data_IF_138449329011
#
_entry.id   IF_138449329011
#
_cell.length_a   1.000
_cell.length_b   1.000
_cell.length_c   1.000
_cell.angle_alpha   90.00
_cell.angle_beta   90.00
_cell.angle_gamma   90.00
#
_symmetry.space_group_name_H-M   'P 1'
#
loop_
_entity.id
_entity.type
_entity.pdbx_description
1 polymer ?
#
# COMPACT_ATOMS: atom_id res chain seq x y z
N UNK A 1 39.53 18.11 96.65
CA UNK A 1 38.80 18.71 97.24
C UNK A 1 37.04 18.87 96.18
N UNK A 2 36.38 18.24 96.93
CA UNK A 2 35.18 18.23 97.02
C UNK A 2 34.31 17.97 95.83
N UNK A 3 33.63 17.14 95.37
CA UNK A 3 31.98 15.94 95.63
C UNK A 3 31.07 17.29 94.77
N UNK A 4 30.31 16.66 94.67
CA UNK A 4 29.23 15.83 94.88
C UNK A 4 27.87 15.19 93.90
N UNK A 5 27.88 13.81 93.65
CA UNK A 5 26.58 13.47 93.32
C UNK A 5 25.42 14.27 92.74
N UNK A 6 25.16 13.30 91.66
CA UNK A 6 23.80 12.46 91.40
C UNK A 6 22.11 13.08 91.49
N UNK A 7 21.60 12.93 90.47
CA UNK A 7 20.32 12.21 90.46
C UNK A 7 19.70 11.70 89.33
N UNK A 8 19.36 10.36 89.04
CA UNK A 8 18.36 9.85 88.03
C UNK A 8 17.45 10.47 87.84
N UNK A 9 16.74 10.95 86.66
CA UNK A 9 15.10 10.86 86.20
C UNK A 9 15.63 9.74 84.77
N UNK A 10 14.19 8.65 84.65
CA UNK A 10 14.33 7.88 83.74
C UNK A 10 13.16 8.51 83.02
N UNK A 11 13.53 8.97 81.67
CA UNK A 11 12.50 9.37 80.37
C UNK A 11 12.33 8.71 79.48
N UNK A 12 11.43 7.84 79.45
CA UNK A 12 10.70 7.36 78.39
C UNK A 12 10.14 7.78 77.13
N UNK A 13 11.30 8.02 75.75
CA UNK A 13 10.66 8.10 74.40
C UNK A 13 10.58 7.35 73.92
N UNK A 14 9.04 7.53 73.37
CA UNK A 14 8.33 6.61 72.73
C UNK A 14 8.87 6.40 70.78
N UNK A 15 9.35 5.61 70.62
CA UNK A 15 9.82 5.91 69.36
C UNK A 15 9.05 5.62 68.25
N UNK A 16 8.24 6.84 67.86
CA UNK A 16 7.61 6.75 66.74
C UNK A 16 8.24 6.61 65.11
N UNK A 17 7.92 5.03 64.44
CA UNK A 17 8.27 4.85 63.19
C UNK A 17 7.27 5.06 62.43
N UNK A 18 7.77 6.49 62.03
CA UNK A 18 6.94 7.30 60.55
C UNK A 18 7.77 6.07 59.34
N UNK A 19 7.20 5.17 59.00
CA UNK A 19 7.02 4.43 57.50
C UNK A 19 6.42 5.73 56.27
N UNK A 20 8.21 6.27 55.59
CA UNK A 20 7.56 6.85 54.26
C UNK A 20 7.80 5.94 53.45
N UNK A 21 5.99 6.19 52.81
CA UNK A 21 5.11 5.65 52.17
C UNK A 21 6.07 5.95 51.09
N UNK A 22 7.44 5.84 50.02
CA UNK A 22 8.06 6.33 49.21
C UNK A 22 7.10 5.68 47.85
N UNK A 23 5.88 6.48 47.23
CA UNK A 23 5.49 6.08 46.03
C UNK A 23 6.71 6.39 44.89
N UNK A 24 6.79 5.40 44.33
CA UNK A 24 8.08 5.26 43.30
C UNK A 24 6.75 5.86 42.25
N UNK A 25 6.35 6.85 41.74
CA UNK A 25 5.75 7.57 40.47
C UNK A 25 6.48 7.35 39.39
N UNK A 26 6.71 5.60 38.82
CA UNK A 26 6.92 5.05 38.15
C UNK A 26 6.75 6.24 36.82
N UNK A 27 7.65 7.01 36.56
CA UNK A 27 7.51 8.35 35.22
C UNK A 27 7.40 6.77 34.10
N UNK A 28 6.68 6.37 33.29
CA UNK A 28 6.84 5.88 32.34
C UNK A 28 6.78 6.61 31.00
N UNK A 29 8.30 6.51 31.04
CA UNK A 29 9.04 7.70 30.01
C UNK A 29 8.09 7.11 28.64
N UNK A 30 7.30 7.91 27.83
CA UNK A 30 6.88 7.28 26.63
C UNK A 30 7.60 6.82 25.94
N UNK A 31 7.64 5.64 25.54
CA UNK A 31 9.11 5.26 24.71
C UNK A 31 8.74 5.66 23.31
N UNK A 32 8.94 6.80 22.71
CA UNK A 32 9.12 7.37 21.20
C UNK A 32 8.98 6.29 20.56
N UNK A 33 7.62 6.79 19.61
CA UNK A 33 7.68 5.96 18.68
C UNK A 33 8.41 5.50 17.86
N UNK A 34 8.16 4.28 17.09
CA UNK A 34 8.97 3.94 16.11
C UNK A 34 8.73 4.71 15.18
N UNK A 35 10.09 5.08 13.75
CA UNK A 35 9.56 6.40 13.08
C UNK A 35 9.20 4.91 11.51
N UNK A 36 8.45 5.29 10.53
CA UNK A 36 8.36 4.14 10.01
C UNK A 36 7.78 5.09 8.52
N UNK A 37 8.49 5.48 7.66
CA UNK A 37 8.42 5.84 6.42
C UNK A 37 7.68 4.39 5.08
N UNK A 38 6.72 4.92 4.73
CA UNK A 38 6.10 4.06 3.57
C UNK A 38 5.82 4.70 2.30
N UNK A 39 6.74 4.28 1.46
CA UNK A 39 6.77 4.77 -0.20
C UNK A 39 5.22 4.38 -0.59
N UNK A 40 4.91 5.47 -1.17
CA UNK A 40 3.47 5.48 -2.20
C UNK A 40 4.21 5.49 -3.28
N UNK A 41 3.35 4.66 -3.90
CA UNK A 41 4.45 4.59 -5.71
C UNK A 41 3.57 5.32 -6.63
N UNK A 42 3.13 6.31 -6.24
CA UNK A 42 2.38 8.04 -6.56
C UNK A 42 2.17 8.47 -6.36
N UNK A 43 1.78 10.07 -6.36
CA UNK A 43 1.17 11.12 -5.62
C UNK A 43 0.15 10.23 -4.71
N UNK A 44 0.15 11.41 -4.01
CA UNK A 44 -0.67 11.16 -2.85
C UNK A 44 -2.32 11.27 -3.20
N UNK A 45 -3.18 10.41 -3.21
CA UNK A 45 -5.07 10.32 -3.18
C UNK A 45 -5.56 9.50 -2.65
N UNK A 46 -7.11 9.56 -2.71
CA UNK A 46 -7.82 9.11 -2.28
C UNK A 46 -7.55 7.56 -2.40
N UNK A 47 -7.04 6.73 -3.39
CA UNK A 47 -6.04 5.25 -3.37
C UNK A 47 -5.46 4.86 -2.01
N UNK A 48 -5.05 5.64 -1.37
CA UNK A 48 -4.34 5.27 0.14
C UNK A 48 -5.00 5.77 1.00
N UNK A 49 -6.54 6.32 1.29
CA UNK A 49 -7.03 6.83 2.29
C UNK A 49 -6.94 5.85 3.49
N UNK A 50 -7.34 4.03 3.18
CA UNK A 50 -7.14 3.26 4.41
C UNK A 50 -5.89 3.62 5.01
N UNK A 51 -4.81 4.00 4.64
CA UNK A 51 -3.54 4.26 5.65
C UNK A 51 -3.90 5.34 6.57
N UNK A 52 -4.42 6.43 5.77
CA UNK A 52 -5.29 7.61 6.67
C UNK A 52 -5.81 7.63 7.56
N UNK A 53 -6.62 6.77 7.41
CA UNK A 53 -7.88 6.42 8.48
C UNK A 53 -7.24 5.54 9.31
N UNK A 54 -6.48 4.93 8.95
CA UNK A 54 -6.03 3.89 10.41
C UNK A 54 -5.17 4.69 10.98
N UNK A 55 -4.54 6.07 10.47
CA UNK A 55 -3.85 7.18 11.37
C UNK A 55 -5.17 8.02 12.10
N UNK A 56 -5.92 8.78 11.54
CA UNK A 56 -7.03 9.16 12.16
C UNK A 56 -7.77 8.50 13.02
N UNK A 57 -8.12 7.15 13.20
CA UNK A 57 -8.69 6.16 14.45
C UNK A 57 -7.37 5.36 15.01
N UNK A 58 -6.26 6.01 15.09
CA UNK A 58 -5.35 6.20 16.13
C UNK A 58 -4.66 4.16 16.08
N UNK A 59 -4.47 3.85 14.90
CA UNK A 59 -3.99 2.56 14.88
C UNK A 59 -2.81 2.26 14.78
N UNK A 60 -1.63 3.01 14.13
CA UNK A 60 -0.43 3.20 14.02
C UNK A 60 -0.05 3.70 15.69
N UNK A 61 -0.75 4.44 16.70
CA UNK A 61 -0.32 5.20 17.60
C UNK A 61 -0.69 3.90 18.59
N UNK A 62 -1.50 3.02 18.76
CA UNK A 62 -1.57 1.67 19.26
C UNK A 62 -0.52 0.50 19.27
N UNK A 63 -0.32 0.56 17.55
CA UNK A 63 1.12 -0.13 17.50
C UNK A 63 2.52 0.19 17.83
N UNK A 64 2.61 1.97 18.80
CA UNK A 64 3.73 2.78 18.75
C UNK A 64 4.48 2.96 17.66
N UNK A 65 3.99 3.51 16.41
CA UNK A 65 4.37 3.69 15.36
C UNK A 65 4.00 5.39 15.00
N UNK A 66 5.02 5.72 14.93
CA UNK A 66 4.97 7.39 13.46
C UNK A 66 5.27 7.10 12.09
N UNK A 67 4.04 7.10 11.73
CA UNK A 67 3.84 6.61 10.04
C UNK A 67 3.65 7.72 9.21
N UNK A 68 4.65 7.85 8.38
CA UNK A 68 4.95 9.12 7.27
C UNK A 68 5.05 8.16 5.92
N UNK A 69 4.57 8.66 5.01
CA UNK A 69 3.98 8.43 3.47
C UNK A 69 4.69 9.38 2.59
N UNK A 70 5.47 8.91 1.65
CA UNK A 70 6.53 9.56 0.85
C UNK A 70 5.88 9.46 -0.57
N UNK A 71 5.24 10.38 -1.38
CA UNK A 71 5.49 9.57 -2.83
C UNK A 71 6.23 9.62 -3.65
N UNK A 72 6.41 8.80 -4.45
CA UNK A 72 7.48 8.40 -5.09
C UNK A 72 6.53 7.82 -6.57
N UNK A 73 8.02 8.28 -7.55
CA UNK A 73 7.66 7.62 -8.85
C UNK A 73 7.95 6.62 -9.46
N UNK A 74 6.90 5.77 -8.93
CA UNK A 74 7.16 4.02 -9.70
C UNK A 74 8.44 3.32 -8.55
N UNK A 75 8.53 1.91 -8.94
CA UNK A 75 9.47 1.62 -8.56
C UNK A 75 11.28 1.57 -8.89
N UNK A 76 11.47 2.38 -9.89
CA UNK A 76 12.67 2.62 -10.58
C UNK A 76 12.87 3.71 -9.28
N UNK A 77 12.44 4.43 -8.60
CA UNK A 77 12.54 5.37 -7.60
C UNK A 77 12.42 4.55 -6.24
N UNK A 78 11.68 3.72 -6.00
CA UNK A 78 11.31 3.33 -4.55
C UNK A 78 12.05 2.36 -4.51
N UNK A 79 13.21 1.06 -5.24
CA UNK A 79 13.85 0.30 -5.20
C UNK A 79 15.56 0.69 -4.57
N UNK A 80 16.11 1.76 -4.98
CA UNK A 80 16.98 2.25 -4.30
C UNK A 80 16.94 3.39 -2.72
N UNK A 81 15.85 3.75 -2.89
CA UNK A 81 15.19 4.50 -1.46
C UNK A 81 14.90 3.22 -0.40
N UNK A 82 14.24 1.58 -0.79
CA UNK A 82 14.38 0.61 0.08
C UNK A 82 15.87 0.32 0.70
N UNK A 83 17.10 0.19 -0.77
CA UNK A 83 18.39 -0.30 -0.49
C UNK A 83 18.89 0.64 0.70
N UNK A 84 18.93 2.09 0.70
CA UNK A 84 19.49 3.07 1.47
C UNK A 84 18.97 3.08 2.97
N UNK A 85 17.91 2.56 3.23
CA UNK A 85 17.13 2.82 4.13
C UNK A 85 16.26 3.50 4.44
N UNK A 86 15.85 4.69 3.22
CA UNK A 86 15.40 6.60 3.47
C UNK A 86 13.66 5.67 3.82
N UNK A 87 13.05 4.80 3.20
CA UNK A 87 11.94 4.29 3.69
C UNK A 87 12.02 2.72 4.32
N UNK A 88 11.33 2.39 5.18
CA UNK A 88 10.86 1.05 5.96
C UNK A 88 10.76 -0.02 4.84
N UNK A 89 9.35 0.61 4.24
CA UNK A 89 8.36 -0.26 3.58
C UNK A 89 8.20 0.44 2.10
N UNK A 90 7.63 -0.06 0.82
CA UNK A 90 6.62 0.55 -0.38
C UNK A 90 5.57 -0.22 -0.36
N UNK A 91 4.71 0.36 -1.18
CA UNK A 91 3.67 -0.10 -1.52
C UNK A 91 4.32 -0.60 -3.38
N UNK A 92 5.17 -1.74 -3.45
CA UNK A 92 6.08 -2.02 -4.65
C UNK A 92 5.36 -2.89 -5.73
N UNK A 93 5.42 -2.52 -6.97
CA UNK A 93 4.81 -3.33 -8.12
C UNK A 93 5.51 -4.92 -8.24
N UNK A 94 5.11 -5.99 -8.08
CA UNK A 94 5.86 -7.13 -7.91
C UNK A 94 6.71 -7.71 -9.10
N UNK A 95 6.87 -7.48 -10.35
CA UNK A 95 7.28 -7.56 -11.87
C UNK A 95 8.60 -7.58 -11.32
N UNK A 96 9.39 -6.39 -10.64
CA UNK A 96 10.83 -6.21 -10.90
C UNK A 96 11.55 -6.75 -9.87
N UNK A 97 11.15 -6.95 -8.70
CA UNK A 97 11.77 -8.43 -7.94
C UNK A 97 11.85 -9.53 -8.92
N UNK A 98 10.36 -10.17 -9.27
CA UNK A 98 10.34 -11.72 -10.23
C UNK A 98 11.57 -11.56 -11.42
N UNK A 99 11.80 -10.23 -12.05
CA UNK A 99 12.54 -9.94 -13.44
C UNK A 99 14.32 -10.00 -12.15
N UNK A 100 14.47 -9.70 -11.44
CA UNK A 100 15.63 -9.31 -10.59
C UNK A 100 15.85 -10.88 -10.21
N UNK A 101 14.98 -11.54 -9.87
CA UNK A 101 15.49 -12.69 -9.25
C UNK A 101 15.94 -14.24 -10.13
N UNK A 102 15.34 -13.97 -11.41
CA UNK A 102 16.00 -15.00 -12.60
C UNK A 102 17.80 -15.12 -11.85
N UNK A 103 18.02 -17.02 -12.65
CA UNK A 103 19.32 -16.44 -12.52
C UNK A 103 20.08 -16.13 -13.41
N UNK A 104 21.45 -15.77 -12.41
CA UNK A 104 22.10 -15.19 -13.62
C UNK A 104 21.76 -13.38 -13.57
N UNK A 105 20.65 -12.92 -12.89
CA UNK A 105 20.00 -12.00 -13.13
C UNK A 105 20.66 -11.13 -11.39
N UNK A 106 20.66 -9.61 -11.34
CA UNK A 106 20.74 -8.98 -10.52
C UNK A 106 19.73 -9.13 -9.15
N UNK A 107 20.38 -9.41 -7.68
CA UNK A 107 20.02 -10.19 -6.78
C UNK A 107 19.63 -8.93 -5.49
N UNK A 108 18.90 -7.96 -5.67
CA UNK A 108 18.24 -7.01 -4.79
C UNK A 108 17.77 -7.70 -3.19
N UNK A 109 18.38 -7.53 -2.21
CA UNK A 109 17.87 -7.81 -1.12
C UNK A 109 16.73 -7.23 -0.92
N UNK A 110 15.56 -7.91 -1.11
CA UNK A 110 14.38 -7.48 -1.05
C UNK A 110 13.21 -8.26 -0.84
N UNK A 111 12.09 -8.61 -0.05
CA UNK A 111 11.26 -9.09 0.15
C UNK A 111 9.70 -8.66 0.17
N UNK A 112 9.05 -9.21 -0.74
CA UNK A 112 7.32 -9.12 -0.06
C UNK A 112 6.79 -9.87 1.25
N UNK A 113 6.37 -8.89 2.25
CA UNK A 113 5.59 -9.10 3.22
C UNK A 113 4.36 -9.27 3.23
N UNK A 114 3.54 -8.58 2.68
CA UNK A 114 2.29 -8.27 2.37
C UNK A 114 1.86 -8.14 1.49
N UNK A 115 0.63 -8.86 0.73
CA UNK A 115 -0.14 -8.73 -0.06
C UNK A 115 -1.50 -7.67 -0.35
N UNK A 116 -1.07 -6.68 -1.01
CA UNK A 116 -1.85 -5.23 -0.60
C UNK A 116 -2.98 -5.46 -1.82
N UNK A 117 -2.58 -5.66 -2.99
CA UNK A 117 -3.70 -5.69 -3.98
C UNK A 117 -3.68 -7.00 -4.70
N UNK A 118 -4.56 -7.86 -4.47
CA UNK A 118 -4.84 -9.44 -5.13
C UNK A 118 -5.22 -9.51 -6.46
N UNK A 119 -5.63 -8.59 -7.25
CA UNK A 119 -6.01 -8.22 -8.56
C UNK A 119 -5.23 -6.84 -8.94
N UNK A 120 -5.16 -7.26 -10.00
CA UNK A 120 -4.26 -6.01 -11.14
C UNK A 120 -5.03 -4.52 -10.59
N UNK A 121 -4.42 -3.43 -10.37
CA UNK A 121 -4.78 -2.80 -10.69
C UNK A 121 -5.29 -1.64 -11.89
N UNK A 122 -3.90 -2.66 -12.85
CA UNK A 122 -3.37 -1.87 -14.11
C UNK A 122 -5.08 -2.01 -15.24
N UNK A 123 -5.31 -0.90 -15.91
CA UNK A 123 -6.29 -1.32 -16.72
C UNK A 123 -5.74 -0.85 -17.90
N UNK A 124 -6.21 -1.23 -19.31
CA UNK A 124 -5.71 -0.84 -20.70
C UNK A 124 -7.15 -0.13 -21.12
N UNK A 125 -6.96 1.35 -20.87
CA UNK A 125 -8.62 2.28 -21.10
C UNK A 125 -8.49 3.21 -22.32
N UNK A 126 -9.65 2.60 -23.05
CA UNK A 126 -9.58 3.38 -24.42
C UNK A 126 -10.77 4.42 -24.35
N UNK A 127 -11.15 5.37 -24.65
CA UNK A 127 -12.35 5.99 -24.85
C UNK A 127 -13.52 5.16 -25.25
N UNK A 128 -14.72 5.27 -25.07
CA UNK A 128 -16.20 4.58 -24.99
C UNK A 128 -15.92 4.72 -26.87
N UNK A 129 -16.08 5.17 -27.51
CA UNK A 129 -16.17 5.30 -28.95
C UNK A 129 -15.22 4.86 -29.63
N UNK A 130 -13.83 4.37 -29.09
CA UNK A 130 -12.40 4.12 -29.65
C UNK A 130 -12.97 2.96 -30.49
N UNK A 131 -12.13 3.33 -32.19
CA UNK A 131 -11.73 1.84 -32.84
C UNK A 131 -11.11 0.53 -32.32
N UNK A 132 -10.21 1.21 -31.60
CA UNK A 132 -9.42 0.02 -30.97
C UNK A 132 -10.32 -0.84 -29.73
N UNK A 133 -10.88 -2.29 -29.95
CA UNK A 133 -11.47 -2.93 -29.36
C UNK A 133 -11.25 -4.20 -28.70
N UNK A 134 -9.95 -4.43 -28.86
CA UNK A 134 -8.73 -5.54 -28.09
C UNK A 134 -7.88 -5.17 -28.13
N UNK A 135 -6.88 -5.92 -27.25
CA UNK A 135 -5.27 -5.57 -26.95
C UNK A 135 -4.52 -5.48 -28.44
N UNK A 136 -4.79 -6.56 -29.59
CA UNK A 136 -4.73 -6.85 -30.95
C UNK A 136 -4.44 -5.46 -31.49
N UNK A 137 -5.09 -5.01 -31.63
CA UNK A 137 -5.78 -3.51 -31.92
C UNK A 137 -5.01 -2.18 -31.82
N UNK A 138 -3.95 -2.55 -30.63
CA UNK A 138 -2.86 -1.58 -30.44
C UNK A 138 -1.87 -1.78 -30.95
N UNK A 139 -1.70 -2.69 -32.06
CA UNK A 139 -0.49 -2.37 -33.09
C UNK A 139 -0.38 -1.24 -33.81
N UNK A 140 0.70 -0.56 -34.08
CA UNK A 140 1.12 0.83 -34.67
C UNK A 140 0.66 1.91 -33.63
N UNK A 141 -0.22 1.75 -32.90
CA UNK A 141 -0.84 2.47 -32.08
C UNK A 141 0.27 3.31 -31.01
N UNK A 142 -0.38 4.48 -30.45
CA UNK A 142 0.68 4.86 -29.27
C UNK A 142 0.12 4.95 -28.30
N UNK A 143 0.58 4.23 -27.18
CA UNK A 143 0.02 3.59 -25.72
C UNK A 143 0.51 5.19 -24.58
N UNK A 144 -0.18 5.33 -24.07
CA UNK A 144 0.19 5.93 -22.97
C UNK A 144 0.21 5.42 -21.31
N UNK A 145 1.19 5.65 -20.79
CA UNK A 145 2.06 5.09 -19.46
C UNK A 145 2.25 5.87 -18.35
N UNK A 146 2.27 5.65 -17.38
CA UNK A 146 2.51 6.62 -15.84
C UNK A 146 4.10 7.30 -16.70
N UNK A 147 5.32 6.04 -16.48
CA UNK A 147 6.35 6.50 -16.79
C UNK A 147 6.96 5.19 -17.69
N UNK A 148 7.80 4.90 -18.37
CA UNK A 148 9.27 3.54 -18.53
C UNK A 148 10.27 2.96 -16.99
N UNK A 149 9.84 3.78 -16.04
CA UNK A 149 10.57 3.46 -14.97
C UNK A 149 9.23 2.79 -13.72
N UNK A 150 8.05 2.91 -14.39
CA UNK A 150 6.52 2.01 -13.25
C UNK A 150 7.07 0.28 -13.74
N UNK A 151 6.94 -0.30 -12.57
CA UNK A 151 6.66 -1.40 -12.74
C UNK A 151 5.62 -2.63 -13.67
N UNK A 152 4.92 -1.80 -13.54
CA UNK A 152 3.89 -2.90 -14.84
C UNK A 152 4.32 -2.63 -15.93
N UNK A 153 5.15 -2.01 -16.90
CA UNK A 153 5.86 -1.88 -17.99
C UNK A 153 6.11 -3.21 -18.45
N UNK A 154 6.71 -4.27 -17.37
CA UNK A 154 6.74 -5.76 -17.64
C UNK A 154 5.47 -6.39 -17.93
N UNK A 155 4.36 -6.31 -17.24
CA UNK A 155 2.97 -6.60 -16.99
C UNK A 155 2.79 -6.39 -18.85
N UNK A 156 2.35 -4.82 -18.99
CA UNK A 156 1.94 -4.35 -20.41
C UNK A 156 3.02 -4.85 -21.18
N UNK A 157 4.40 -5.20 -21.56
CA UNK A 157 5.03 -6.04 -22.85
C UNK A 157 4.31 -7.48 -22.60
N UNK A 158 4.13 -8.24 -21.74
CA UNK A 158 3.54 -9.72 -21.85
C UNK A 158 2.00 -9.60 -21.86
N UNK A 159 1.09 -8.27 -21.80
CA UNK A 159 0.03 -8.60 -22.32
C UNK A 159 0.25 -8.07 -23.89
N UNK A 160 0.59 -7.63 -24.19
CA UNK A 160 0.73 -6.92 -25.87
C UNK A 160 1.14 -8.08 -26.29
N UNK A 161 2.59 -8.72 -25.94
CA UNK A 161 3.00 -10.26 -26.77
C UNK A 161 2.21 -11.06 -26.63
N UNK A 162 1.20 -11.65 -25.54
CA UNK A 162 0.17 -12.39 -25.57
C UNK A 162 -0.99 -11.95 -26.79
N UNK A 163 -1.30 -11.04 -26.96
CA UNK A 163 -2.21 -10.66 -28.16
C UNK A 163 -1.74 -10.40 -29.47
N UNK A 164 -0.06 -10.99 -29.77
CA UNK A 164 0.45 -10.66 -31.14
C UNK A 164 1.29 -9.52 -31.35
N UNK A 165 0.98 -8.48 -30.41
CA UNK A 165 1.31 -7.02 -30.34
C UNK A 165 3.29 -6.91 -30.03
N UNK A 166 4.32 -7.53 -31.25
CA UNK A 166 5.62 -6.83 -30.04
C UNK A 166 5.71 -5.51 -29.93
N UNK A 167 6.39 -5.80 -28.36
CA UNK A 167 6.79 -4.13 -27.96
C UNK A 167 7.22 -2.86 -29.28
N UNK A 168 7.89 -3.15 -29.84
CA UNK A 168 8.39 -2.40 -30.70
C UNK A 168 7.30 -2.16 -32.00
N UNK A 169 5.68 -2.72 -32.05
CA UNK A 169 5.13 -2.38 -33.11
C UNK A 169 3.94 -1.17 -32.07
N UNK A 170 4.44 -0.85 -31.18
CA UNK A 170 3.45 0.05 -30.43
C UNK A 170 4.60 1.18 -29.96
N UNK A 171 3.92 2.76 -30.20
CA UNK A 171 5.08 3.91 -29.62
C UNK A 171 4.49 3.95 -28.49
N UNK A 172 5.44 3.97 -27.40
CA UNK A 172 5.25 4.24 -25.88
C UNK A 172 5.03 5.74 -25.68
N UNK A 173 4.07 6.73 -24.70
CA UNK A 173 4.22 7.67 -24.04
C UNK A 173 4.21 7.74 -23.08
N UNK A 174 5.44 8.42 -22.34
CA UNK A 174 5.66 8.74 -21.06
C UNK A 174 4.40 10.04 -20.44
N UNK A 175 3.36 9.48 -20.32
CA UNK A 175 2.43 11.01 -19.85
C UNK A 175 2.18 11.19 -18.41
N UNK A 176 2.46 10.29 -17.54
CA UNK A 176 2.14 10.83 -16.33
C UNK A 176 0.94 9.89 -15.71
N UNK A 177 0.37 10.66 -14.95
CA UNK A 177 -0.95 10.67 -14.64
C UNK A 177 -1.68 12.20 -14.05
N UNK A 178 -3.37 12.34 -13.90
CA UNK A 178 -4.35 12.86 -14.15
C UNK A 178 -4.26 14.00 -15.55
N UNK A 179 -4.03 15.32 -15.20
CA UNK A 179 -4.56 15.82 -16.22
C UNK A 179 -4.40 15.69 -17.88
N UNK A 180 -2.69 15.85 -17.63
CA UNK A 180 -2.27 15.71 -18.31
C UNK A 180 -2.35 14.38 -19.45
N UNK A 181 -2.21 13.50 -18.89
CA UNK A 181 -2.02 12.10 -19.25
C UNK A 181 -3.63 11.82 -19.99
N UNK A 182 -4.89 12.72 -18.98
CA UNK A 182 -6.56 12.64 -19.71
C UNK A 182 -6.41 13.33 -21.11
N UNK A 183 -5.25 14.71 -21.11
CA UNK A 183 -5.76 15.25 -22.38
C UNK A 183 -5.08 14.54 -23.41
N UNK A 184 -4.33 13.40 -23.24
CA UNK A 184 -3.12 13.20 -24.14
C UNK A 184 -4.17 12.06 -24.80
N UNK A 185 -5.34 11.50 -24.13
CA UNK A 185 -5.87 10.44 -24.45
C UNK A 185 -7.46 10.92 -25.14
N UNK A 186 -7.84 12.25 -24.49
CA UNK A 186 -8.73 12.96 -25.51
C UNK A 186 -8.48 13.36 -26.86
N UNK A 187 -7.12 14.21 -26.90
CA UNK A 187 -6.86 14.41 -28.42
C UNK A 187 -6.33 13.81 -29.32
N UNK A 188 -6.53 12.14 -28.73
CA UNK A 188 -5.80 11.07 -29.42
C UNK A 188 -4.67 11.31 -30.08
N UNK A 189 -3.56 11.97 -28.87
CA UNK A 189 -2.33 11.68 -29.07
C UNK A 189 -1.83 10.70 -28.38
N UNK A 190 -2.81 9.91 -27.36
CA UNK A 190 -2.60 8.23 -27.03
C UNK A 190 -3.85 7.43 -27.65
N UNK A 191 -3.75 6.33 -27.73
CA UNK A 191 -4.97 5.85 -28.48
C UNK A 191 -5.70 4.55 -26.88
N UNK A 192 -4.30 4.24 -26.38
CA UNK A 192 -5.00 3.30 -25.29
C UNK A 192 -4.11 4.14 -23.65
N UNK A 193 -4.59 4.70 -22.80
CA UNK A 193 -4.06 4.93 -21.59
C UNK A 193 -3.76 3.69 -20.55
N UNK A 194 -2.85 3.73 -19.80
CA UNK A 194 -2.32 2.48 -18.83
C UNK A 194 -2.06 3.03 -17.50
N UNK A 195 -3.69 2.91 -17.02
CA UNK A 195 -3.46 3.62 -15.39
C UNK A 195 -4.12 2.25 -14.86
N UNK A 196 -4.04 2.95 -13.53
CA UNK A 196 -5.30 2.27 -12.35
C UNK A 196 -6.66 3.23 -12.13
N UNK A 197 -7.09 1.96 -11.76
CA UNK A 197 -8.72 2.09 -11.62
C UNK A 197 -9.20 2.93 -10.87
N UNK A 198 -8.22 3.80 -10.03
CA UNK A 198 -9.04 5.29 -9.65
C UNK A 198 -8.56 6.30 -10.38
N UNK A 199 -7.82 6.43 -11.04
CA UNK A 199 -6.84 7.27 -12.01
C UNK A 199 -8.40 7.28 -13.30
N UNK A 200 -8.42 5.91 -13.70
CA UNK A 200 -9.38 5.89 -14.73
C UNK A 200 -11.04 6.30 -14.34
N UNK A 201 -11.10 5.96 -12.93
CA UNK A 201 -12.77 6.18 -11.97
C UNK A 201 -12.55 7.83 -12.55
N UNK A 202 -11.75 8.66 -12.40
CA UNK A 202 -11.19 10.28 -12.24
C UNK A 202 -11.54 10.70 -13.24
N UNK A 203 -11.28 9.94 -14.67
CA UNK A 203 -11.34 10.72 -15.91
C UNK A 203 -12.73 10.71 -16.18
N UNK A 204 -13.38 9.45 -15.86
CA UNK A 204 -14.92 9.27 -16.00
C UNK A 204 -15.72 9.72 -15.38
N UNK A 205 -15.35 10.56 -14.07
CA UNK A 205 -16.32 11.14 -13.09
C UNK A 205 -15.74 13.22 -13.89
N UNK A 206 -14.65 12.94 -14.71
CA UNK A 206 -14.75 14.51 -15.31
C UNK A 206 -15.23 14.05 -16.46
N UNK A 207 -16.06 13.36 -17.09
CA UNK A 207 -16.87 13.47 -18.14
C UNK A 207 -16.53 12.26 -19.08
N UNK A 208 -15.51 11.68 -19.29
CA UNK A 208 -14.43 10.90 -20.22
C UNK A 208 -15.30 9.57 -20.34
N UNK A 209 -16.12 9.30 -20.88
CA UNK A 209 -16.63 7.49 -20.86
C UNK A 209 -15.20 6.60 -21.25
N UNK A 210 -15.08 5.29 -20.64
CA UNK A 210 -14.36 4.96 -21.02
C UNK A 210 -14.56 3.42 -21.32
N UNK A 211 -14.00 2.63 -21.43
CA UNK A 211 -14.26 1.28 -22.11
C UNK A 211 -12.55 0.81 -21.97
N UNK A 212 -12.23 -0.34 -20.95
CA UNK A 212 -11.67 -1.34 -20.07
C UNK A 212 -11.58 -2.69 -21.70
N UNK A 213 -10.06 -2.48 -22.20
CA UNK A 213 -10.06 -3.22 -22.66
C UNK A 213 -9.60 -4.79 -21.81
N UNK A 214 -10.03 -6.11 -22.57
CA UNK A 214 -10.15 -7.49 -22.00
C UNK A 214 -8.79 -8.13 -22.36
N UNK A 215 -8.11 -8.36 -20.78
CA UNK A 215 -6.63 -9.07 -20.68
C UNK A 215 -6.89 -10.20 -21.50
N UNK A 216 -5.75 -10.88 -22.01
CA UNK A 216 -5.63 -12.13 -22.34
C UNK A 216 -6.15 -13.17 -21.03
N UNK A 217 -6.16 -14.42 -21.05
CA UNK A 217 -6.63 -15.32 -19.96
C UNK A 217 -5.86 -15.09 -18.48
N UNK A 218 -5.08 -15.42 -19.07
CA UNK A 218 -3.85 -15.16 -18.57
C UNK A 218 -2.98 -14.28 -17.36
N UNK A 219 -3.61 -13.29 -17.83
CA UNK A 219 -2.37 -11.71 -16.80
C UNK A 219 -4.89 -11.81 -16.27
N UNK A 220 -5.65 -12.08 -15.73
CA UNK A 220 -6.83 -12.17 -15.20
C UNK A 220 -6.29 -12.58 -13.80
N UNK A 221 -6.62 -11.72 -12.68
CA UNK A 221 -6.66 -12.20 -11.29
C UNK A 221 -5.31 -12.33 -11.16
N UNK A 222 -4.84 -11.43 -11.85
CA UNK A 222 -2.44 -11.65 -11.23
C UNK A 222 -2.43 -10.01 -9.84
N UNK A 223 -2.35 -10.49 -9.07
CA UNK A 223 -1.62 -9.52 -8.06
C UNK A 223 -0.39 -8.51 -8.56
N UNK A 224 -0.87 -7.45 -8.24
CA UNK A 224 -0.26 -6.35 -9.21
C UNK A 224 0.76 -5.59 -7.58
N UNK A 225 0.74 -5.21 -6.28
CA UNK A 225 1.05 -4.63 -5.51
C UNK A 225 1.37 -5.15 -3.98
N UNK A 226 2.00 -5.12 -3.87
CA UNK A 226 2.39 -5.55 -2.19
C UNK A 226 3.56 -4.75 -1.25
N UNK A 227 3.57 -4.85 0.27
CA UNK A 227 4.61 -4.19 0.99
C UNK A 227 5.71 -4.88 0.68
N UNK A 228 7.02 -4.22 0.07
CA UNK A 228 8.56 -4.41 -0.07
C UNK A 228 9.00 -3.96 0.78
N UNK A 229 9.67 -4.79 1.35
CA UNK A 229 11.26 -4.38 2.18
C UNK A 229 12.29 -4.80 2.33
N UNK A 230 13.30 -4.49 2.91
CA UNK A 230 14.72 -5.27 2.79
C UNK A 230 14.50 -6.64 3.84
N UNK A 231 15.70 -7.58 3.50
CA UNK A 231 15.88 -8.82 4.07
C UNK A 231 16.42 -8.18 5.26
N UNK A 232 17.50 -7.36 5.62
CA UNK A 232 18.07 -6.76 6.78
C UNK A 232 16.82 -6.65 7.41
N UNK A 233 15.90 -5.35 7.00
CA UNK A 233 14.67 -5.44 8.12
C UNK A 233 14.01 -6.26 8.88
N UNK A 234 13.50 -6.93 7.57
CA UNK A 234 12.67 -8.59 8.03
C UNK A 234 13.76 -8.99 9.18
N UNK A 235 15.06 -9.62 8.88
CA UNK A 235 15.55 -10.35 9.72
C UNK A 235 15.71 -9.10 11.50
N UNK A 236 16.12 -8.28 11.17
CA UNK A 236 16.42 -7.58 12.49
C UNK A 236 15.65 -6.91 13.35
N UNK A 237 14.13 -6.46 12.81
CA UNK A 237 12.90 -5.44 13.40
C UNK A 237 12.06 -6.14 12.59
N UNK A 238 11.14 -7.80 12.68
CA UNK A 238 10.04 -8.22 12.03
C UNK A 238 9.37 -8.26 13.14
N UNK A 239 9.39 -7.50 13.91
CA UNK A 239 7.98 -6.62 15.12
C UNK A 239 7.45 -5.73 14.35
N UNK A 240 8.40 -4.82 13.71
CA UNK A 240 7.89 -3.48 13.20
C UNK A 240 7.27 -3.42 11.99
N UNK A 241 7.75 -4.33 11.01
CA UNK A 241 6.85 -5.14 10.01
C UNK A 241 5.19 -5.47 10.40
N UNK A 242 6.03 -6.47 11.21
CA UNK A 242 4.07 -7.15 11.87
C UNK A 242 3.30 -5.87 12.64
N UNK A 243 3.41 -5.22 13.12
CA UNK A 243 2.41 -3.55 13.77
C UNK A 243 2.53 -2.91 12.86
N UNK A 244 3.30 -2.25 12.01
CA UNK A 244 2.59 -1.38 10.38
C UNK A 244 1.77 -2.93 9.75
N UNK A 245 1.74 -3.70 9.23
CA UNK A 245 0.48 -4.98 8.70
C UNK A 245 -0.06 -4.98 9.11
N UNK A 246 -0.53 -5.00 10.44
CA UNK A 246 -1.67 -4.86 11.61
C UNK A 246 -2.00 -3.93 11.38
N UNK A 247 -1.71 -2.74 11.63
CA UNK A 247 -2.28 -1.36 11.15
C UNK A 247 -2.89 -0.57 10.20
N UNK A 248 -2.01 -1.35 9.39
CA UNK A 248 -2.78 -1.49 7.74
C UNK A 248 -3.90 -1.95 7.40
N UNK A 249 -3.90 -3.21 7.91
CA UNK A 249 -5.09 -4.50 8.01
C UNK A 249 -6.08 -3.95 8.63
N UNK A 250 -6.45 -3.21 9.78
CA UNK A 250 -7.29 -2.51 10.88
C UNK A 250 -8.00 -1.19 9.74
N UNK A 251 -6.80 -0.40 9.04
CA UNK A 251 -7.35 0.82 8.51
C UNK A 251 -7.97 0.64 7.15
N UNK A 252 -7.57 -0.95 6.57
CA UNK A 252 -8.24 -1.79 5.25
C UNK A 252 -9.47 -1.73 5.73
N UNK A 253 -10.13 -2.99 7.28
CA UNK A 253 -11.50 -2.94 7.32
C UNK A 253 -12.08 -1.87 7.87
N UNK A 254 -11.37 -0.69 8.41
CA UNK A 254 -12.38 0.73 8.99
C UNK A 254 -12.91 0.92 7.39
N UNK A 255 -11.87 1.58 6.63
CA UNK A 255 -12.19 2.16 5.70
C UNK A 255 -13.57 1.34 4.82
N UNK A 256 -12.99 0.02 4.21
CA UNK A 256 -14.74 -0.32 3.95
C UNK A 256 -15.44 -0.79 4.82
N UNK A 257 -15.44 -0.59 5.77
CA UNK A 257 -16.56 -0.49 6.96
C UNK A 257 -17.13 0.81 6.94
N UNK A 258 -16.92 2.21 6.32
CA UNK A 258 -17.30 3.52 6.33
C UNK A 258 -16.06 4.38 5.25
N UNK A 259 -17.06 4.26 3.86
CA UNK A 259 -16.16 4.36 2.46
C UNK A 259 -16.13 6.32 2.84
N UNK A 260 -16.98 6.81 3.34
CA UNK A 260 -17.88 8.11 3.52
C UNK A 260 -16.73 8.93 4.82
N UNK A 261 -16.67 8.03 5.58
CA UNK A 261 -15.49 8.32 7.22
C UNK A 261 -14.18 8.50 6.15
N UNK A 262 -13.81 7.38 5.76
CA UNK A 262 -12.44 7.63 5.01
C UNK A 262 -12.30 8.24 4.24
N UNK A 263 -12.98 8.68 3.33
CA UNK A 263 -12.59 9.68 2.43
C UNK A 263 -12.61 10.89 3.29
N UNK A 264 -13.74 11.19 3.95
CA UNK A 264 -13.87 12.15 5.05
C UNK A 264 -12.08 12.40 5.58
N UNK A 265 -12.07 11.79 6.46
CA UNK A 265 -10.36 11.15 6.85
C UNK A 265 -9.35 11.84 6.12
N UNK A 266 -9.42 11.34 5.23
CA UNK A 266 -8.46 11.91 3.83
C UNK A 266 -8.70 13.34 3.54
N UNK A 267 -9.53 13.89 3.55
CA UNK A 267 -9.78 14.84 3.37
C UNK A 267 -9.15 16.04 4.17
N UNK A 268 -9.29 15.65 5.70
CA UNK A 268 -8.83 16.37 6.84
C UNK A 268 -7.52 16.40 6.63
N UNK A 269 -6.48 15.21 6.59
CA UNK A 269 -5.20 15.51 6.32
C UNK A 269 -4.61 15.69 4.85
N UNK A 270 -5.14 15.51 4.27
CA UNK A 270 -5.03 16.43 2.73
C UNK A 270 -6.30 17.43 2.49
N UNK A 271 -6.32 18.52 2.52
CA UNK A 271 -8.07 19.41 2.07
C UNK A 271 -7.34 20.20 0.70
N UNK A 272 -6.13 19.80 0.63
CA UNK A 272 -5.97 20.28 -0.49
C UNK A 272 -6.49 19.54 -1.88
N UNK A 273 -6.49 17.98 -1.46
CA UNK A 273 -7.17 17.12 -2.19
C UNK A 273 -8.49 17.08 -2.22
N UNK A 274 -9.52 17.95 -1.38
CA UNK A 274 -11.23 18.45 -1.88
C UNK A 274 -11.40 19.00 -2.69
N UNK A 275 -12.11 18.93 -3.62
CA UNK A 275 -12.29 19.19 -4.68
C UNK A 275 -13.32 20.99 -3.99
N UNK A 276 -12.99 21.84 -4.52
CA UNK A 276 -13.63 22.99 -4.69
C UNK A 276 -14.93 23.43 -4.79
N UNK A 277 -15.43 23.08 -6.08
CA UNK A 277 -16.69 23.39 -7.58
C UNK A 277 -17.40 22.31 -7.11
N UNK A 278 -18.51 22.72 -6.71
CA UNK A 278 -19.71 21.55 -6.45
C UNK A 278 -20.67 21.99 -5.19
N UNK A 279 -21.49 20.84 -4.69
CA UNK A 279 -22.17 20.72 -3.73
C UNK A 279 -21.18 19.56 -3.13
N UNK A 280 -21.93 19.86 -1.60
CA UNK A 280 -21.12 18.42 -0.71
C UNK A 280 -21.37 17.44 -1.13
N UNK A 281 -22.41 17.31 -1.76
CA UNK A 281 -23.02 15.71 -1.93
C UNK A 281 -22.57 15.59 -3.01
N UNK A 282 -22.31 16.34 -4.43
CA UNK A 282 -21.82 15.94 -5.76
C UNK A 282 -20.53 15.36 -5.24
N UNK A 283 -19.40 16.66 -4.64
CA UNK A 283 -18.16 16.54 -4.41
C UNK A 283 -18.29 15.31 -3.93
N UNK A 284 -18.85 14.63 -2.67
CA UNK A 284 -18.69 13.53 -1.97
C UNK A 284 -18.98 12.21 -2.87
N UNK A 285 -20.51 12.10 -3.76
CA UNK A 285 -20.68 11.38 -4.50
C UNK A 285 -19.42 10.65 -5.43
N UNK A 286 -19.01 11.98 -6.11
CA UNK A 286 -18.15 12.21 -7.10
C UNK A 286 -16.83 11.19 -6.58
N UNK A 287 -16.46 11.94 -5.36
CA UNK A 287 -15.11 11.03 -5.14
C UNK A 287 -15.39 9.80 -4.30
N UNK A 288 -16.28 10.07 -4.02
CA UNK A 288 -16.46 8.16 -3.29
C UNK A 288 -16.38 7.45 -4.97
N UNK A 289 -17.19 7.60 -6.06
CA UNK A 289 -16.84 7.05 -7.30
C UNK A 289 -15.32 6.58 -7.52
N UNK A 290 -14.37 7.25 -7.33
CA UNK A 290 -12.95 7.21 -7.30
C UNK A 290 -12.58 6.30 -6.85
N UNK A 291 -12.46 6.41 -4.88
CA UNK A 291 -12.19 5.76 -3.86
C UNK A 291 -12.42 4.34 -3.58
N UNK A 292 -13.64 4.13 -3.93
CA UNK A 292 -14.19 2.56 -3.37
C UNK A 292 -13.95 1.92 -4.30
N UNK A 293 -13.39 2.04 -6.10
CA UNK A 293 -13.08 0.59 -6.48
C UNK A 293 -11.04 0.08 -5.74
N UNK A 294 -10.65 1.12 -5.77
CA UNK A 294 -9.55 0.58 -4.54
C UNK A 294 -9.67 -0.05 -3.62
N UNK A 295 -10.58 0.53 -2.68
CA UNK A 295 -11.09 -0.32 -1.37
C UNK A 295 -11.35 -1.48 -2.05
N UNK A 296 -12.52 -1.56 -2.54
CA UNK A 296 -12.93 -2.81 -2.76
C UNK A 296 -11.81 -4.02 -3.84
N UNK A 297 -10.79 -3.69 -4.32
CA UNK A 297 -9.68 -4.51 -4.55
C UNK A 297 -9.01 -4.86 -3.50
N UNK A 298 -8.48 -3.62 -2.57
CA UNK A 298 -7.75 -4.15 -1.63
C UNK A 298 -8.72 -5.40 -0.54
N UNK A 299 -10.20 -4.73 -0.79
CA UNK A 299 -10.68 -5.81 0.22
C UNK A 299 -11.70 -6.87 -0.60
N UNK A 300 -10.54 -7.38 -1.90
CA UNK A 300 -10.94 -8.41 -1.93
C UNK A 300 -10.51 -9.70 -1.67
N UNK A 301 -11.23 -11.04 -1.27
CA UNK A 301 -10.60 -12.11 -1.38
C UNK A 301 -11.34 -13.06 -2.12
N UNK A 302 -10.70 -13.96 -2.74
CA UNK A 302 -11.16 -15.34 -3.65
C UNK A 302 -12.38 -15.53 -2.83
N UNK A 303 -13.54 -16.08 -3.60
CA UNK A 303 -14.70 -16.64 -2.91
C UNK A 303 -14.18 -18.11 -2.53
N UNK A 304 -14.29 -18.37 -1.40
CA UNK A 304 -14.41 -19.56 -0.43
C UNK A 304 -13.17 -19.80 0.60
N UNK A 305 -12.06 -18.38 0.09
CA UNK A 305 -11.10 -18.70 0.85
C UNK A 305 -10.82 -17.34 2.00
N UNK A 306 -10.07 -18.16 3.33
CA UNK A 306 -10.31 -17.02 4.61
C UNK A 306 -9.94 -15.86 4.75
N UNK A 307 -10.63 -14.52 5.11
CA UNK A 307 -9.94 -13.06 4.90
C UNK A 307 -8.32 -13.20 5.96
N UNK A 308 -7.69 -13.25 5.41
CA UNK A 308 -6.59 -13.12 5.42
C UNK A 308 -5.81 -11.97 4.85
N UNK A 309 -5.63 -11.04 5.59
CA UNK A 309 -4.70 -9.84 5.26
C UNK A 309 -3.35 -10.08 5.15
N UNK A 310 -2.77 -9.40 4.46
CA UNK A 310 -1.15 -9.62 3.63
C UNK A 310 -1.08 -11.44 3.22
N UNK A 311 -1.52 -11.98 3.00
CA UNK A 311 -1.61 -13.68 2.60
C UNK A 311 -1.18 -13.50 1.47
N UNK A 312 -0.33 -14.06 0.62
CA UNK A 312 0.36 -14.43 -0.59
C UNK A 312 -0.65 -15.80 -1.04
N UNK A 313 -0.77 -16.19 -1.76
CA UNK A 313 -1.16 -17.63 -2.06
C UNK A 313 0.15 -17.91 -3.06
N UNK A 314 0.57 -19.00 -3.29
CA UNK A 314 1.68 -19.47 -4.37
C UNK A 314 1.04 -19.10 -5.63
N UNK A 315 -0.26 -19.45 -5.92
CA UNK A 315 -0.34 -19.06 -6.93
C UNK A 315 -0.20 -17.54 -7.97
N UNK A 316 -0.54 -16.36 -6.61
CA UNK A 316 -0.18 -15.37 -7.00
C UNK A 316 1.06 -14.93 -7.88
N UNK A 317 1.87 -15.74 -7.82
CA UNK A 317 3.54 -15.89 -8.09
C UNK A 317 4.02 -16.68 -9.39
N UNK A 318 3.32 -17.81 -9.33
CA UNK A 318 3.02 -18.65 -10.45
C UNK A 318 2.39 -17.97 -11.37
N UNK A 319 1.25 -16.92 -11.33
CA UNK A 319 0.61 -17.02 -12.44
C UNK A 319 1.07 -15.48 -12.81
N UNK A 320 2.10 -15.30 -12.15
CA UNK A 320 2.79 -13.35 -12.15
C UNK A 320 4.07 -14.08 -13.45
N UNK A 321 5.05 -14.74 -12.92
CA UNK A 321 6.21 -15.86 -13.74
C UNK A 321 5.67 -16.21 -14.98
N UNK A 322 4.83 -16.89 -14.66
CA UNK A 322 4.21 -17.76 -16.00
C UNK A 322 3.35 -16.63 -16.93
N UNK A 323 2.81 -15.46 -16.53
CA UNK A 323 3.00 -14.42 -17.80
C UNK A 323 3.55 -13.60 -18.18
N UNK A 324 4.57 -13.33 -16.80
CA UNK A 324 6.03 -12.74 -17.99
C UNK A 324 6.76 -13.45 -18.22
N UNK A 325 6.76 -14.90 -17.86
CA UNK A 325 7.42 -15.84 -19.39
C UNK A 325 7.15 -15.51 -20.45
N UNK A 326 5.72 -15.84 -20.65
CA UNK A 326 5.00 -15.69 -22.03
C UNK A 326 5.48 -14.21 -22.79
N UNK A 327 5.09 -13.02 -22.02
CA UNK A 327 5.66 -11.88 -22.60
C UNK A 327 7.24 -12.13 -22.85
N UNK A 328 7.99 -12.55 -22.49
CA UNK A 328 9.37 -12.59 -22.91
C UNK A 328 10.46 -12.08 -21.90
N UNK A 329 9.55 -11.31 -20.81
CA UNK A 329 10.17 -10.61 -19.77
C UNK A 329 10.80 -11.84 -18.69
N UNK A 330 10.43 -12.83 -18.35
CA UNK A 330 11.11 -13.97 -17.54
C UNK A 330 11.54 -14.96 -18.67
N UNK A 331 13.05 -15.05 -18.49
CA UNK A 331 13.35 -16.26 -19.81
C UNK A 331 13.97 -17.46 -18.98
N UNK A 332 14.08 -17.38 -17.86
CA UNK A 332 14.43 -18.90 -17.01
C UNK A 332 13.58 -18.67 -15.37
N UNK A 333 12.24 -19.04 -15.47
CA UNK A 333 11.26 -19.97 -14.56
C UNK A 333 11.35 -20.27 -13.71
N UNK A 334 12.79 -20.83 -13.09
CA UNK A 334 13.65 -21.76 -12.06
C UNK A 334 13.78 -20.54 -10.95
N UNK A 335 12.75 -19.91 -10.51
CA UNK A 335 12.78 -18.62 -9.40
C UNK A 335 12.02 -19.03 -8.34
N UNK A 336 12.77 -19.52 -6.98
CA UNK A 336 12.60 -19.86 -5.73
C UNK A 336 11.98 -19.05 -5.51
N UNK A 337 10.15 -18.72 -4.70
CA UNK A 337 9.08 -18.40 -4.55
C UNK A 337 9.81 -17.79 -2.98
N UNK A 338 10.31 -18.66 -2.11
CA UNK A 338 10.94 -18.12 -0.89
C UNK A 338 11.81 -17.36 -1.13
N UNK A 339 12.28 -16.78 -2.59
CA UNK A 339 13.07 -15.60 -2.37
C UNK A 339 12.98 -14.25 -2.78
N UNK A 340 11.07 -14.68 -3.28
CA UNK A 340 10.17 -13.24 -3.39
C UNK A 340 9.02 -13.04 -2.45
N UNK A 341 8.96 -13.78 -1.81
CA UNK A 341 7.54 -13.36 -0.69
C UNK A 341 8.15 -14.00 0.39
N UNK A 342 7.05 -13.50 2.17
CA UNK A 342 7.13 -14.69 3.19
C UNK A 342 5.60 -14.13 3.63
N UNK A 343 4.71 -15.47 3.89
CA UNK A 343 3.54 -15.42 4.85
C UNK A 343 4.14 -15.36 6.21
N UNK A 344 5.11 -15.54 6.84
CA UNK A 344 5.45 -15.70 8.59
C UNK A 344 5.53 -14.46 9.09
N UNK A 345 4.62 -13.57 8.90
CA UNK A 345 4.08 -12.52 9.84
C UNK A 345 2.72 -12.19 9.60
N UNK A 346 2.11 -12.73 8.37
CA UNK A 346 0.21 -13.12 8.23
C UNK A 346 -0.18 -13.35 9.65
N UNK A 347 -0.03 -14.14 10.58
CA UNK A 347 -0.98 -14.63 12.04
C UNK A 347 -0.78 -12.83 12.49
N UNK A 348 0.53 -12.11 13.05
CA UNK A 348 0.96 -10.98 13.46
C UNK A 348 0.19 -9.82 12.92
N UNK A 349 -0.08 -9.56 11.58
CA UNK A 349 -1.11 -8.81 10.80
C UNK A 349 -2.55 -8.80 11.16
N UNK A 350 -3.37 -10.00 11.27
CA UNK A 350 -4.47 -10.41 11.70
C UNK A 350 -5.18 -10.25 13.08
N UNK A 351 -4.28 -10.04 14.55
CA UNK A 351 -4.04 -10.17 15.21
C UNK A 351 -4.97 -8.95 16.02
N UNK A 352 -6.37 -8.55 15.12
CA UNK A 352 -6.98 -8.02 15.93
C UNK A 352 -8.48 -8.44 15.45
N UNK A 353 -9.53 -7.39 16.49
CA UNK A 353 -11.20 -7.80 16.35
C UNK A 353 -11.49 -6.89 14.99
N UNK A 354 -11.74 -7.54 14.47
CA UNK A 354 -12.55 -6.79 13.29
C UNK A 354 -14.09 -6.24 13.35
N UNK A 355 -14.75 -6.56 14.12
CA UNK A 355 -16.23 -6.16 14.65
C UNK A 355 -15.70 -5.07 15.25
N UNK A 356 -15.05 -5.18 16.38
CA UNK A 356 -14.69 -4.08 17.36
C UNK A 356 -14.05 -3.04 16.12
N UNK A 357 -13.16 -2.88 15.26
CA UNK A 357 -12.65 -2.17 14.54
C UNK A 357 -13.75 -1.38 13.47
N UNK A 358 -14.79 -2.30 12.87
CA UNK A 358 -15.96 -1.76 11.83
C UNK A 358 -16.98 -0.86 12.73
N UNK A 359 -17.27 -1.18 13.99
CA UNK A 359 -17.79 -0.86 15.19
C UNK A 359 -16.96 0.86 15.16
N UNK A 360 -15.53 0.94 15.47
CA UNK A 360 -15.55 2.25 16.13
C UNK A 360 -15.48 2.88 14.13
N UNK A 361 -15.36 2.50 13.05
CA UNK A 361 -15.00 3.01 12.18
C UNK A 361 -16.47 3.53 11.93
N UNK A 362 -17.52 2.60 11.71
CA UNK A 362 -18.90 3.36 11.17
C UNK A 362 -19.43 4.50 12.80
N UNK A 363 -19.01 4.25 13.51
CA UNK A 363 -18.91 5.57 14.98
C UNK A 363 -18.71 6.83 14.29
N UNK A 364 -17.35 6.69 13.43
CA UNK A 364 -16.70 8.19 13.06
C UNK A 364 -17.38 9.02 11.92
N UNK A 365 -17.69 9.83 12.48
CA UNK A 365 -18.54 11.05 12.10
C UNK A 365 -17.64 12.10 11.17
#
# INVERSE_FOLDING_TARGET
>A
MMQSKSFRKLGVMAVGAAAMVSTALSDAAAQAKDKFVYGVPSAISSAIANFVFAKELGYFDQENIDMQMVPLAGSAVIIPQLLSNQIQAAGASLEPLVIARQPGKANFPLKFVYNYLRNSVWEFAVTANSPVKTVADLRGKTIGIVSLGSGNVYTTRAILAAAGVPWDQVKVLAVGFGVQAFEALRSDQIQMLNLWESAHASLEVAGTPLRRLEYPAQFQGVSSHGFEVTDALLKDNPGLIARFGRAASKGSVACIANYEGCLKAFWKHYPEQKPKVGTEEEILRKELAIMVPRMQNIGYFAPGQPKRWGEYAERDWTVLIAALKAGGEVTDENIPLSSLYTNALVPEYNKFDSAAVEAQAKAWK
#
